data_IF_940499807477
#
_entry.id   IF_940499807477
#
_cell.length_a   1.000
_cell.length_b   1.000
_cell.length_c   1.000
_cell.angle_alpha   90.00
_cell.angle_beta   90.00
_cell.angle_gamma   90.00
#
_symmetry.space_group_name_H-M   'P 1'
#
loop_
_entity.id
_entity.type
_entity.pdbx_description
1 polymer ?
#
# COMPACT_ATOMS: atom_id res chain seq x y z
N UNK A 1 86.96 -16.05 -12.25
CA UNK A 1 86.78 -15.58 -10.90
C UNK A 1 85.34 -15.73 -11.30
N UNK A 2 84.46 -16.11 -10.90
CA UNK A 2 83.09 -16.03 -11.78
C UNK A 2 82.47 -15.80 -10.29
N UNK A 3 81.39 -14.57 -9.96
CA UNK A 3 80.59 -14.05 -9.18
C UNK A 3 79.29 -14.65 -9.56
N UNK A 4 78.84 -15.64 -8.64
CA UNK A 4 77.19 -15.85 -8.84
C UNK A 4 76.59 -15.16 -7.80
N UNK A 5 75.37 -14.40 -8.54
CA UNK A 5 74.24 -13.41 -8.25
C UNK A 5 73.32 -14.33 -7.73
N UNK A 6 72.73 -14.55 -6.38
CA UNK A 6 71.67 -14.80 -5.98
C UNK A 6 70.57 -14.34 -5.75
N UNK A 7 69.51 -14.40 -7.01
CA UNK A 7 68.20 -13.34 -6.79
C UNK A 7 67.18 -14.23 -5.36
N UNK A 8 67.11 -13.55 -4.60
CA UNK A 8 66.25 -13.66 -3.41
C UNK A 8 64.74 -13.51 -3.75
N UNK A 9 63.85 -14.41 -4.52
CA UNK A 9 62.58 -14.31 -4.85
C UNK A 9 61.70 -14.42 -3.74
N UNK A 10 61.00 -13.02 -3.52
CA UNK A 10 60.59 -12.48 -2.04
C UNK A 10 58.62 -12.65 -2.67
N UNK A 11 58.07 -13.47 -2.43
CA UNK A 11 56.83 -13.90 -3.01
C UNK A 11 55.91 -13.27 -1.78
N UNK A 12 55.32 -12.32 -2.47
CA UNK A 12 53.90 -11.29 -1.73
C UNK A 12 52.58 -12.83 -1.80
N UNK A 13 52.55 -12.98 -0.92
CA UNK A 13 51.18 -13.72 -0.42
C UNK A 13 49.77 -12.15 -0.26
N UNK A 14 49.15 -12.07 -1.17
CA UNK A 14 48.27 -11.64 -1.56
C UNK A 14 47.06 -12.02 -0.81
N UNK A 15 46.62 -11.81 0.78
CA UNK A 15 45.55 -12.45 1.54
C UNK A 15 44.57 -11.65 0.58
N UNK A 16 43.58 -12.00 -0.20
CA UNK A 16 42.22 -11.46 -0.54
C UNK A 16 41.50 -11.69 0.65
N UNK A 17 40.91 -10.72 1.60
CA UNK A 17 39.64 -10.72 2.38
C UNK A 17 38.49 -10.97 1.66
N UNK A 18 37.86 -12.04 1.76
CA UNK A 18 36.65 -11.96 1.15
C UNK A 18 35.70 -11.44 1.57
N UNK A 19 35.19 -10.00 1.47
CA UNK A 19 33.85 -9.38 2.20
C UNK A 19 32.73 -10.08 2.27
N UNK A 20 32.12 -10.84 2.78
CA UNK A 20 31.16 -11.60 2.46
C UNK A 20 29.82 -10.07 3.01
N UNK A 21 28.92 -10.21 1.74
CA UNK A 21 27.75 -9.40 1.53
C UNK A 21 27.09 -9.91 2.58
N UNK A 22 27.15 -8.69 3.70
CA UNK A 22 26.21 -8.75 4.33
C UNK A 22 25.06 -8.77 4.05
N UNK A 23 23.96 -9.69 4.14
CA UNK A 23 22.29 -9.09 3.53
C UNK A 23 22.06 -8.30 4.68
N UNK A 24 21.34 -7.06 4.10
CA UNK A 24 20.72 -5.84 4.95
C UNK A 24 19.79 -6.42 6.01
N UNK A 25 19.97 -6.04 6.88
CA UNK A 25 18.81 -6.56 7.73
C UNK A 25 17.22 -6.32 7.33
N UNK A 26 16.42 -7.41 7.98
CA UNK A 26 15.18 -7.69 7.28
C UNK A 26 14.34 -6.62 7.88
N UNK A 27 13.67 -5.83 7.27
CA UNK A 27 12.75 -4.39 7.76
C UNK A 27 12.05 -4.87 9.32
N UNK A 28 12.24 -3.69 10.22
CA UNK A 28 11.22 -3.77 11.27
C UNK A 28 10.28 -3.68 11.32
N UNK A 29 9.46 -4.49 11.72
CA UNK A 29 8.14 -5.26 11.44
C UNK A 29 7.58 -4.96 12.72
N UNK A 30 5.79 -4.15 13.28
CA UNK A 30 5.52 -3.76 14.48
C UNK A 30 4.30 -4.85 14.42
N UNK A 31 4.19 -5.25 15.63
CA UNK A 31 3.19 -6.12 16.28
C UNK A 31 1.42 -5.45 16.20
N UNK A 32 1.75 -4.18 16.21
CA UNK A 32 0.53 -3.45 15.93
C UNK A 32 -0.04 -3.94 14.47
N UNK A 33 0.45 -3.58 13.62
CA UNK A 33 0.36 -4.12 12.46
C UNK A 33 -0.11 -5.35 12.01
N UNK A 34 0.34 -6.74 12.40
CA UNK A 34 -0.67 -7.96 12.85
C UNK A 34 -2.05 -7.48 13.33
N UNK A 35 -2.20 -7.26 14.38
CA UNK A 35 -3.12 -6.99 15.12
C UNK A 35 -4.13 -6.01 14.33
N UNK A 36 -3.69 -5.16 13.69
CA UNK A 36 -4.50 -4.36 12.93
C UNK A 36 -5.11 -5.35 11.36
N UNK A 37 -4.12 -5.65 10.74
CA UNK A 37 -4.73 -6.68 9.56
C UNK A 37 -5.29 -7.66 10.40
N UNK A 38 -5.48 -7.84 11.47
CA UNK A 38 -6.23 -9.68 12.29
C UNK A 38 -7.52 -8.91 12.18
N UNK A 39 -7.35 -7.59 12.61
CA UNK A 39 -9.06 -6.89 13.26
C UNK A 39 -9.66 -6.80 11.34
N UNK A 40 -8.75 -6.10 10.59
CA UNK A 40 -9.65 -6.34 9.42
C UNK A 40 -10.16 -7.37 8.49
N UNK A 41 -9.52 -8.53 9.37
CA UNK A 41 -9.93 -10.21 8.79
C UNK A 41 -8.90 -10.63 7.66
N UNK A 42 -8.02 -10.60 8.06
CA UNK A 42 -6.72 -10.56 7.10
C UNK A 42 -6.61 -12.63 7.57
N UNK A 43 -6.72 -12.90 8.28
CA UNK A 43 -7.10 -14.57 9.02
C UNK A 43 -8.39 -15.24 8.11
N UNK A 44 -8.94 -14.67 6.81
CA UNK A 44 -9.79 -14.91 6.11
C UNK A 44 -9.85 -14.46 4.91
N UNK A 45 -8.17 -13.85 4.94
CA UNK A 45 -8.19 -13.59 2.87
C UNK A 45 -8.02 -14.85 2.50
N UNK A 46 -7.84 -16.09 2.30
CA UNK A 46 -7.53 -16.43 1.33
C UNK A 46 -8.64 -17.55 1.54
N UNK A 47 -10.05 -17.15 2.27
CA UNK A 47 -11.38 -17.27 1.51
C UNK A 47 -11.64 -16.15 0.53
N UNK A 48 -11.62 -14.90 0.39
CA UNK A 48 -11.68 -14.08 -0.59
C UNK A 48 -11.72 -14.41 -2.10
N UNK A 49 -12.61 -14.51 -2.86
CA UNK A 49 -12.17 -14.73 -4.45
C UNK A 49 -12.53 -13.59 -5.10
N UNK A 50 -13.41 -12.65 -4.70
CA UNK A 50 -13.17 -11.34 -5.45
C UNK A 50 -13.58 -10.30 -4.53
N UNK A 51 -13.50 -8.86 -4.95
CA UNK A 51 -14.05 -7.57 -3.94
C UNK A 51 -14.48 -6.82 -5.09
N UNK A 52 -15.02 -6.20 -5.11
CA UNK A 52 -15.76 -5.18 -5.96
C UNK A 52 -15.92 -3.89 -4.98
N UNK A 53 -15.34 -2.80 -5.48
CA UNK A 53 -16.11 -1.38 -4.86
C UNK A 53 -15.71 -0.07 -6.20
N UNK A 54 -16.27 0.90 -5.42
CA UNK A 54 -16.43 2.35 -5.82
C UNK A 54 -15.57 3.07 -5.11
N UNK A 55 -14.58 3.71 -5.81
CA UNK A 55 -13.49 4.17 -5.45
C UNK A 55 -14.05 5.60 -5.47
N UNK A 56 -14.08 6.42 -4.88
CA UNK A 56 -14.85 8.09 -5.32
C UNK A 56 -13.25 9.21 -4.30
N UNK A 57 -13.21 9.60 -5.16
CA UNK A 57 -11.99 10.52 -4.58
C UNK A 57 -11.98 12.20 -5.09
N UNK A 58 -12.25 13.35 -3.90
CA UNK A 58 -12.38 14.53 -4.71
C UNK A 58 -11.35 15.44 -3.77
N UNK A 59 -10.61 16.32 -4.25
CA UNK A 59 -9.86 17.48 -3.81
C UNK A 59 -10.19 18.95 -4.54
N UNK A 60 -11.24 19.72 -3.09
CA UNK A 60 -11.74 20.57 -3.68
C UNK A 60 -10.64 21.66 -5.28
N UNK A 61 -11.35 21.72 -5.90
CA UNK A 61 -10.45 22.64 -6.86
C UNK A 61 -9.30 22.28 -7.83
N UNK A 62 -9.34 20.46 -7.73
CA UNK A 62 -8.25 19.83 -8.35
C UNK A 62 -8.70 18.56 -8.96
N UNK A 63 -9.95 17.91 -8.38
CA UNK A 63 -10.35 16.73 -9.43
C UNK A 63 -11.28 16.28 -8.21
N UNK A 64 -12.79 15.64 -8.88
CA UNK A 64 -13.48 14.79 -8.90
C UNK A 64 -13.58 13.63 -9.34
N UNK A 65 -13.43 12.29 -9.00
CA UNK A 65 -13.43 11.04 -10.26
C UNK A 65 -14.05 9.97 -9.33
N UNK A 66 -14.98 8.81 -10.06
CA UNK A 66 -15.15 7.83 -9.61
C UNK A 66 -14.32 6.44 -10.08
N UNK A 67 -14.21 5.56 -9.24
CA UNK A 67 -13.34 4.75 -10.27
C UNK A 67 -14.31 3.15 -9.63
N UNK A 68 -14.51 2.32 -10.62
CA UNK A 68 -15.14 1.28 -10.17
C UNK A 68 -14.44 -0.01 -10.44
N UNK A 69 -13.84 -0.35 -9.07
CA UNK A 69 -12.94 -1.80 -9.38
C UNK A 69 -13.82 -3.44 -9.02
N UNK A 70 -13.62 -4.27 -9.94
CA UNK A 70 -13.67 -5.73 -9.59
C UNK A 70 -12.66 -6.03 -9.40
N UNK A 71 -11.40 -7.00 -7.97
CA UNK A 71 -10.51 -7.75 -8.22
C UNK A 71 -10.68 -9.07 -7.53
N UNK A 72 -9.83 -10.14 -8.20
CA UNK A 72 -9.71 -11.57 -7.90
C UNK A 72 -8.00 -11.42 -7.79
N UNK A 73 -8.09 -11.14 -5.94
CA UNK A 73 -6.45 -11.09 -5.47
C UNK A 73 -5.55 -12.20 -6.04
N UNK A 74 -6.32 -13.67 -6.21
CA UNK A 74 -5.71 -14.80 -6.35
C UNK A 74 -5.30 -15.36 -8.19
N UNK A 75 -6.27 -14.56 -9.06
CA UNK A 75 -6.08 -14.93 -10.35
C UNK A 75 -5.19 -13.60 -10.80
N UNK A 76 -5.20 -12.43 -10.21
CA UNK A 76 -4.41 -10.80 -10.49
C UNK A 76 -5.60 -10.37 -11.37
N UNK A 77 -6.50 -11.27 -11.69
CA UNK A 77 -7.86 -10.41 -12.43
C UNK A 77 -8.03 -8.71 -11.97
N UNK A 78 -7.82 -8.00 -12.85
CA UNK A 78 -8.75 -6.47 -12.14
C UNK A 78 -9.68 -6.05 -14.03
N UNK A 79 -10.87 -5.47 -13.24
CA UNK A 79 -12.54 -4.80 -14.15
C UNK A 79 -12.08 -3.67 -13.78
N UNK A 80 -12.36 -2.98 -14.55
CA UNK A 80 -12.18 -1.21 -14.47
C UNK A 80 -13.80 -0.66 -14.99
N UNK A 81 -13.98 -0.02 -14.36
CA UNK A 81 -15.06 1.26 -15.28
C UNK A 81 -15.41 2.54 -14.77
N UNK A 82 -14.89 3.50 -15.10
CA UNK A 82 -14.50 4.72 -14.69
C UNK A 82 -14.17 5.51 -16.07
N UNK A 83 -13.41 6.83 -15.71
CA UNK A 83 -12.67 7.97 -17.00
C UNK A 83 -11.26 7.36 -17.22
N UNK A 84 -10.87 7.62 -18.12
CA UNK A 84 -9.70 8.16 -18.02
C UNK A 84 -8.93 9.69 -17.68
N UNK A 85 -7.67 9.34 -17.73
CA UNK A 85 -7.07 11.26 -17.79
C UNK A 85 -7.73 12.24 -18.87
N UNK A 86 -8.37 12.01 -19.32
CA UNK A 86 -9.05 13.20 -20.22
C UNK A 86 -10.84 12.96 -19.82
N UNK A 87 -10.85 12.01 -18.93
CA UNK A 87 -12.62 11.95 -18.30
C UNK A 87 -13.31 11.27 -19.50
N UNK A 88 -12.59 10.47 -20.67
CA UNK A 88 -13.48 9.43 -21.41
C UNK A 88 -13.92 8.46 -20.79
N UNK A 89 -14.91 7.40 -21.05
CA UNK A 89 -15.14 6.41 -20.85
C UNK A 89 -14.56 5.18 -20.61
N UNK A 90 -13.54 4.54 -20.03
CA UNK A 90 -13.06 3.19 -20.10
C UNK A 90 -13.67 2.30 -19.68
N UNK A 91 -13.82 1.22 -19.87
CA UNK A 91 -14.14 0.20 -19.45
C UNK A 91 -13.47 -1.42 -20.18
N UNK A 92 -12.47 -1.73 -19.29
CA UNK A 92 -11.14 -2.99 -19.19
C UNK A 92 -11.18 -3.73 -18.08
N UNK A 93 -10.35 -5.03 -18.87
CA UNK A 93 -10.67 -6.08 -17.95
C UNK A 93 -9.01 -6.49 -18.39
N UNK A 94 -7.93 -6.93 -17.32
CA UNK A 94 -6.67 -7.03 -17.63
C UNK A 94 -6.11 -8.06 -16.59
N UNK A 95 -4.97 -8.54 -16.67
CA UNK A 95 -4.23 -9.87 -15.77
C UNK A 95 -2.99 -8.39 -14.95
N UNK A 96 -3.19 -8.35 -13.63
CA UNK A 96 -2.10 -7.16 -13.30
C UNK A 96 -0.71 -8.74 -13.39
N UNK A 97 -1.13 -9.51 -13.24
CA UNK A 97 0.48 -10.22 -12.94
C UNK A 97 1.04 -10.59 -13.93
N UNK A 98 0.49 -10.09 -15.78
CA UNK A 98 0.90 -10.55 -16.43
C UNK A 98 0.81 -8.98 -17.35
N UNK A 99 1.28 -7.58 -16.51
CA UNK A 99 1.31 -5.89 -16.93
C UNK A 99 1.97 -6.19 -18.33
N UNK A 100 2.91 -6.26 -18.36
CA UNK A 100 4.16 -6.05 -19.38
C UNK A 100 3.13 -6.23 -21.06
N UNK A 101 2.06 -7.80 -20.98
CA UNK A 101 1.65 -8.21 -21.99
C UNK A 101 0.36 -7.25 -22.62
N UNK A 102 -0.14 -6.14 -21.84
CA UNK A 102 -1.15 -5.48 -21.75
C UNK A 102 -0.91 -4.14 -22.58
N UNK A 103 -2.35 -3.48 -22.81
CA UNK A 103 -2.53 -1.70 -23.96
C UNK A 103 -1.42 -1.20 -22.40
N UNK A 104 -0.90 0.05 -23.38
CA UNK A 104 -0.64 0.96 -22.67
C UNK A 104 -1.14 2.13 -22.16
N UNK A 105 -2.60 1.75 -22.66
CA UNK A 105 -3.76 2.13 -21.31
C UNK A 105 -4.03 1.73 -20.25
N UNK A 106 -3.71 0.18 -20.28
CA UNK A 106 -4.10 -0.13 -19.18
C UNK A 106 -2.82 0.17 -17.97
N UNK A 107 -1.46 -0.62 -18.77
CA UNK A 107 -0.40 -0.33 -18.35
C UNK A 107 0.27 1.36 -17.50
N UNK A 108 0.09 2.18 -18.39
CA UNK A 108 -0.11 3.77 -17.87
C UNK A 108 -0.89 4.77 -16.83
N UNK A 109 -2.31 3.96 -17.23
CA UNK A 109 -3.57 4.99 -16.63
C UNK A 109 -4.36 3.72 -15.60
N UNK A 110 -4.45 2.82 -15.91
CA UNK A 110 -5.79 1.81 -15.49
C UNK A 110 -5.09 1.04 -13.72
N UNK A 111 -3.86 0.83 -14.43
CA UNK A 111 -2.90 -0.22 -13.41
C UNK A 111 -2.59 1.31 -12.28
N UNK A 112 -1.77 2.02 -12.74
CA UNK A 112 -1.46 2.91 -11.58
C UNK A 112 -2.54 3.22 -10.63
N UNK A 113 -3.83 3.45 -11.36
CA UNK A 113 -5.35 3.94 -10.38
C UNK A 113 -6.06 2.78 -10.02
N UNK A 114 -5.90 1.53 -10.26
CA UNK A 114 -6.13 0.22 -9.69
C UNK A 114 -5.16 0.33 -8.17
N UNK A 115 -3.86 0.63 -7.93
CA UNK A 115 -3.27 0.73 -7.32
C UNK A 115 -3.04 1.62 -6.34
N UNK A 116 -3.34 2.69 -6.87
CA UNK A 116 -3.38 3.92 -5.81
C UNK A 116 -4.99 3.69 -5.12
N UNK A 117 -5.72 3.20 -5.89
CA UNK A 117 -7.38 3.31 -5.05
C UNK A 117 -7.53 2.26 -4.22
N UNK A 118 -6.80 0.77 -4.25
CA UNK A 118 -6.30 -0.28 -3.59
C UNK A 118 -6.11 0.04 -2.53
N UNK A 119 -4.67 0.72 -2.55
CA UNK A 119 -4.11 1.38 -0.86
C UNK A 119 -4.91 2.45 -0.55
N UNK A 120 -5.84 3.32 -0.86
CA UNK A 120 -6.48 4.05 -0.22
C UNK A 120 -7.49 2.97 0.67
N UNK A 121 -8.33 1.90 -0.11
CA UNK A 121 -9.31 1.02 0.27
C UNK A 121 -8.93 0.16 1.73
N UNK A 122 -7.57 -0.58 1.27
CA UNK A 122 -6.93 -2.00 1.79
C UNK A 122 -5.75 -2.21 2.27
N UNK A 123 -5.49 -0.45 2.84
CA UNK A 123 -3.59 -0.17 3.36
C UNK A 123 -3.65 -0.80 4.76
N UNK A 124 -4.63 -1.26 5.81
CA UNK A 124 -4.98 -2.11 6.71
C UNK A 124 -4.10 -3.41 6.41
N UNK A 125 -4.07 -4.06 5.17
CA UNK A 125 -3.86 -5.20 4.40
C UNK A 125 -2.48 -4.90 3.78
N UNK A 126 -2.31 -4.50 3.21
CA UNK A 126 -0.65 -3.53 2.53
C UNK A 126 0.28 -3.26 3.30
N UNK A 127 -0.30 -2.73 4.54
CA UNK A 127 1.27 -2.62 5.45
C UNK A 127 1.61 -3.92 6.38
N UNK A 128 1.05 -4.68 6.19
CA UNK A 128 1.11 -6.09 6.88
C UNK A 128 1.62 -6.80 5.99
N UNK A 129 1.21 -6.99 4.20
CA UNK A 129 1.63 -8.30 3.44
C UNK A 129 3.13 -7.46 2.94
N UNK A 130 3.46 -6.07 2.50
CA UNK A 130 4.33 -5.92 2.20
C UNK A 130 5.61 -5.79 3.42
N UNK A 131 6.54 -6.92 2.84
CA UNK A 131 7.84 -7.31 3.40
C UNK A 131 8.61 -6.28 3.43
N UNK A 132 8.57 -6.04 2.38
CA UNK A 132 9.57 -4.53 2.36
C UNK A 132 9.71 -2.84 2.88
N UNK A 133 8.32 -2.78 3.47
CA UNK A 133 8.32 -1.86 4.57
C UNK A 133 8.68 -2.19 5.92
N UNK A 134 9.04 -0.99 6.44
CA UNK A 134 9.66 -1.06 7.65
C UNK A 134 8.19 -0.64 8.47
N UNK A 135 8.29 -1.09 9.59
CA UNK A 135 6.85 -0.93 10.55
C UNK A 135 7.67 -0.30 12.16
N UNK A 136 7.56 0.78 12.65
CA UNK A 136 7.98 1.10 14.24
C UNK A 136 6.84 1.37 14.78
N UNK A 137 6.52 0.60 15.77
CA UNK A 137 5.22 1.24 17.02
C UNK A 137 6.19 2.07 17.80
N UNK A 138 5.59 3.64 17.32
CA UNK A 138 5.93 4.77 18.56
C UNK A 138 5.31 5.24 20.02
N UNK A 139 4.28 4.66 20.68
CA UNK A 139 3.58 4.57 21.20
C UNK A 139 2.81 5.35 21.44
N UNK A 140 1.87 6.19 22.16
CA UNK A 140 0.49 6.95 21.76
C UNK A 140 0.96 8.46 21.88
N UNK A 141 0.36 8.84 20.91
CA UNK A 141 0.62 10.16 20.09
C UNK A 141 -0.98 10.69 20.19
N UNK A 142 -0.96 12.32 20.30
CA UNK A 142 -2.12 13.02 20.22
C UNK A 142 -2.36 12.96 18.69
N UNK A 143 -3.87 12.43 18.41
CA UNK A 143 -4.65 12.60 17.10
C UNK A 143 -4.34 14.05 16.37
N UNK A 144 -3.78 13.77 15.17
CA UNK A 144 -3.57 15.43 14.18
C UNK A 144 -4.76 16.11 14.47
N UNK A 145 -6.01 15.94 14.34
CA UNK A 145 -6.89 16.76 14.97
C UNK A 145 -8.47 16.44 15.58
N UNK A 146 -8.37 17.15 16.41
CA UNK A 146 -9.57 16.88 17.84
C UNK A 146 -9.11 16.31 18.96
N UNK A 147 -9.29 15.89 20.31
CA UNK A 147 -8.90 15.89 21.21
C UNK A 147 -8.77 13.92 20.96
N UNK A 148 -8.02 13.45 21.61
CA UNK A 148 -7.65 11.89 21.91
C UNK A 148 -6.04 11.45 21.57
N UNK A 149 -6.02 10.68 21.88
CA UNK A 149 -4.60 9.58 21.47
C UNK A 149 -4.90 8.32 21.01
N UNK A 150 -4.14 8.13 20.14
CA UNK A 150 -4.46 6.63 19.80
C UNK A 150 -2.78 6.24 19.67
N UNK A 151 -2.14 4.88 19.12
CA UNK A 151 -0.72 4.54 19.02
C UNK A 151 -0.71 4.91 17.50
N UNK A 152 0.74 5.45 17.64
CA UNK A 152 1.43 5.84 16.26
C UNK A 152 1.98 4.79 15.59
N UNK A 153 2.12 4.09 14.36
CA UNK A 153 3.14 3.07 13.88
C UNK A 153 3.06 3.62 12.35
N UNK A 154 4.15 4.53 12.36
CA UNK A 154 4.91 4.65 10.76
C UNK A 154 4.86 3.49 9.65
N UNK A 155 4.61 3.42 8.84
CA UNK A 155 4.71 2.62 7.91
C UNK A 155 5.88 3.05 6.71
N UNK A 156 7.01 2.98 6.50
CA UNK A 156 8.19 3.27 5.66
C UNK A 156 8.68 2.21 4.18
N UNK A 157 8.33 2.54 3.33
CA UNK A 157 8.83 2.17 2.04
C UNK A 157 9.87 2.28 1.79
N UNK A 158 10.87 1.86 1.29
CA UNK A 158 12.32 1.81 0.52
C UNK A 158 11.93 2.75 -0.24
N UNK A 159 13.10 3.70 -0.77
CA UNK A 159 13.24 4.95 -1.79
C UNK A 159 13.03 3.91 -3.24
N UNK A 160 13.29 2.88 -3.24
CA UNK A 160 13.69 2.06 -4.49
C UNK A 160 12.67 1.13 -4.81
N UNK A 161 12.39 1.30 -6.48
CA UNK A 161 11.14 -0.37 -6.61
C UNK A 161 9.97 0.28 -5.54
N UNK A 162 8.60 -1.20 -6.33
CA UNK A 162 7.95 -1.06 -5.97
C UNK A 162 6.95 0.36 -6.88
N UNK A 163 5.51 0.57 -5.85
CA UNK A 163 4.43 1.27 -6.53
C UNK A 163 4.17 2.53 -5.80
N UNK A 164 5.22 2.53 -4.41
CA UNK A 164 5.03 3.43 -3.10
C UNK A 164 6.43 3.83 -3.08
N UNK A 165 7.72 4.37 -3.97
CA UNK A 165 9.14 4.35 -3.53
C UNK A 165 9.07 5.67 -2.45
N UNK A 166 9.36 5.45 -1.11
CA UNK A 166 9.83 6.49 -0.24
C UNK A 166 8.59 6.86 0.98
N UNK A 167 7.93 6.34 0.08
CA UNK A 167 6.38 6.63 0.97
C UNK A 167 6.19 6.44 2.13
N UNK A 168 5.54 7.05 3.60
CA UNK A 168 5.45 6.99 4.47
C UNK A 168 3.56 7.15 4.72
N UNK A 169 3.71 6.13 5.65
CA UNK A 169 2.23 6.15 5.96
C UNK A 169 1.66 6.35 7.66
N UNK A 170 1.52 7.51 8.52
CA UNK A 170 1.73 7.43 9.66
C UNK A 170 0.24 6.97 10.14
N UNK A 171 0.12 5.87 10.53
CA UNK A 171 -0.83 5.16 10.95
C UNK A 171 -1.34 5.39 12.57
N UNK A 172 -2.45 6.03 12.87
CA UNK A 172 -2.97 6.30 14.10
C UNK A 172 -4.06 5.04 14.73
N UNK A 173 -3.35 4.42 15.11
CA UNK A 173 -4.17 2.88 15.66
C UNK A 173 -4.90 3.04 17.18
N UNK A 174 -6.55 2.77 17.41
CA UNK A 174 -7.07 3.10 18.16
C UNK A 174 -6.86 1.81 19.25
N UNK A 175 -7.39 1.74 20.00
CA UNK A 175 -7.71 0.93 21.43
C UNK A 175 -8.24 -0.04 20.79
N UNK A 176 -9.20 -0.67 20.16
CA UNK A 176 -9.70 -1.69 19.21
C UNK A 176 -8.83 -2.07 17.89
N UNK A 177 -7.74 -1.68 17.95
CA UNK A 177 -6.89 -1.82 16.87
C UNK A 177 -7.34 -1.68 15.20
N UNK A 178 -8.06 -0.36 15.35
CA UNK A 178 -8.59 0.15 14.24
C UNK A 178 -7.86 0.97 13.64
N UNK A 179 -7.38 1.83 12.58
CA UNK A 179 -7.06 2.92 12.57
C UNK A 179 -8.08 4.02 12.38
N UNK A 180 -7.51 5.07 13.18
CA UNK A 180 -8.41 6.24 13.36
C UNK A 180 -8.01 7.14 12.06
N UNK A 181 -7.15 7.56 12.53
CA UNK A 181 -6.35 8.92 11.60
C UNK A 181 -5.16 8.42 10.41
N UNK A 182 -4.80 8.94 9.92
CA UNK A 182 -3.75 8.42 8.93
C UNK A 182 -3.18 10.24 8.69
N UNK A 183 -1.86 10.16 8.08
CA UNK A 183 -0.80 11.03 7.61
C UNK A 183 -0.04 10.10 6.37
N UNK A 184 -0.58 10.51 4.97
CA UNK A 184 0.47 10.02 4.48
C UNK A 184 1.15 11.07 3.71
N UNK A 185 2.42 10.61 3.34
CA UNK A 185 3.76 11.34 2.87
C UNK A 185 4.32 10.70 1.92
N UNK A 186 3.82 11.55 0.50
CA UNK A 186 4.82 10.96 -0.68
C UNK A 186 6.40 10.70 -0.71
N UNK A 187 6.32 9.99 -0.68
CA UNK A 187 8.12 10.11 -1.71
C UNK A 187 8.39 10.45 -2.57
N UNK A 188 9.02 11.37 -2.65
CA UNK A 188 9.43 12.68 -4.10
C UNK A 188 9.03 13.96 -4.22
N UNK A 189 8.67 14.40 -5.11
CA UNK A 189 8.73 15.77 -5.34
C UNK A 189 7.24 16.07 -5.95
N UNK A 190 6.06 15.54 -6.02
CA UNK A 190 5.11 15.24 -7.10
C UNK A 190 3.38 15.38 -6.04
N UNK A 191 2.66 16.47 -5.98
CA UNK A 191 2.22 17.02 -5.38
C UNK A 191 0.58 16.00 -5.73
N UNK A 192 -0.12 15.76 -4.79
CA UNK A 192 -0.38 16.08 -3.34
C UNK A 192 0.64 15.23 -2.49
N UNK A 193 1.83 16.54 -1.95
CA UNK A 193 2.80 15.50 -0.90
C UNK A 193 2.86 14.35 0.42
N UNK A 194 1.72 15.56 0.84
CA UNK A 194 1.52 14.98 2.04
C UNK A 194 -0.75 15.00 1.92
N UNK A 195 -1.05 14.04 2.60
CA UNK A 195 -2.13 13.55 3.05
C UNK A 195 -2.77 13.50 4.09
N UNK A 196 -3.85 13.83 4.85
CA UNK A 196 -4.13 13.76 6.41
C UNK A 196 -5.34 13.64 6.08
N UNK A 197 -6.19 12.22 6.97
CA UNK A 197 -7.49 12.07 6.78
C UNK A 197 -7.94 10.78 8.07
N UNK A 198 -9.40 11.17 7.98
CA UNK A 198 -9.60 10.41 8.88
C UNK A 198 -9.69 8.83 8.49
N UNK A 199 -9.90 7.87 9.07
CA UNK A 199 -10.69 6.30 8.67
C UNK A 199 -11.79 6.27 9.50
N UNK A 200 -12.75 6.42 8.79
CA UNK A 200 -14.18 5.67 9.69
C UNK A 200 -14.69 5.47 8.69
N UNK A 201 -16.28 5.38 8.93
CA UNK A 201 -17.71 4.62 8.11
C UNK A 201 -17.21 2.96 8.28
N UNK A 202 -16.81 2.41 9.10
CA UNK A 202 -16.70 0.85 9.42
C UNK A 202 -17.94 0.09 8.98
N UNK A 203 -17.91 -1.11 7.66
CA UNK A 203 -18.29 -1.84 7.52
C UNK A 203 -17.46 -3.19 6.91
N UNK A 204 -18.94 -4.27 7.14
CA UNK A 204 -18.45 -5.80 6.71
C UNK A 204 -19.02 -6.13 5.83
N UNK A 205 -17.81 -6.68 4.58
CA UNK A 205 -18.45 -7.77 3.65
C UNK A 205 -18.23 -8.87 4.18
N UNK A 206 -18.41 -10.03 4.93
CA UNK A 206 -18.23 -10.95 5.26
C UNK A 206 -17.49 -11.13 5.89
N UNK A 207 -16.29 -11.65 5.91
CA UNK A 207 -14.98 -11.76 7.25
C UNK A 207 -14.53 -10.33 6.99
N UNK A 208 -14.28 -9.65 6.04
CA UNK A 208 -13.42 -8.36 5.71
C UNK A 208 -14.30 -6.79 6.42
N UNK A 209 -13.77 -6.59 7.14
CA UNK A 209 -13.64 -4.82 7.24
C UNK A 209 -13.38 -3.77 6.45
N UNK A 210 -13.46 -3.15 5.98
CA UNK A 210 -13.97 -1.93 5.12
C UNK A 210 -14.04 -0.99 5.78
N UNK A 211 -13.15 0.12 5.87
CA UNK A 211 -13.12 2.01 6.46
C UNK A 211 -13.56 2.08 4.91
N UNK A 212 -15.02 3.08 4.81
CA UNK A 212 -15.73 3.69 4.02
C UNK A 212 -15.77 5.38 3.63
N UNK A 213 -14.78 6.05 4.44
CA UNK A 213 -14.91 7.17 4.80
C UNK A 213 -13.42 7.79 5.27
N UNK A 214 -13.06 8.69 4.16
CA UNK A 214 -11.88 9.52 4.84
C UNK A 214 -12.07 10.84 4.47
N UNK A 215 -12.09 11.83 5.62
CA UNK A 215 -12.09 13.58 5.27
C UNK A 215 -10.75 13.84 6.13
N UNK A 216 -10.41 15.36 5.14
CA UNK A 216 -8.98 15.57 5.65
C UNK A 216 -8.52 16.52 5.14
N UNK A 217 -7.17 16.55 3.99
CA UNK A 217 -6.59 17.82 3.68
C UNK A 217 -5.56 16.89 2.71
N UNK A 218 -5.19 17.43 1.24
CA UNK A 218 -4.39 17.08 0.14
C UNK A 218 -3.55 18.36 0.28
N UNK A 219 -2.28 18.81 0.94
CA UNK A 219 -1.62 19.93 0.75
C UNK A 219 -2.52 21.19 1.06
N UNK A 220 -2.83 20.65 2.17
CA UNK A 220 -4.16 22.00 2.96
C UNK A 220 -5.12 21.66 2.36
N UNK A 221 -5.62 21.83 1.10
CA UNK A 221 -7.11 21.56 0.29
C UNK A 221 -7.77 20.76 0.64
N UNK A 222 -9.04 20.66 0.90
CA UNK A 222 -9.88 19.63 1.56
C UNK A 222 -9.82 18.45 0.93
N UNK A 223 -10.07 17.34 1.00
CA UNK A 223 -10.01 16.06 0.74
C UNK A 223 -11.37 15.20 1.33
N UNK A 224 -12.23 14.34 0.05
CA UNK A 224 -13.03 13.43 0.76
C UNK A 224 -12.72 12.19 -0.14
N UNK A 225 -12.41 11.37 0.23
CA UNK A 225 -12.30 10.00 -0.29
C UNK A 225 -13.06 9.05 0.23
N UNK A 226 -14.31 8.45 -0.51
CA UNK A 226 -15.15 7.58 -0.09
C UNK A 226 -15.49 6.74 -0.71
N UNK A 227 -15.45 5.22 -0.24
CA UNK A 227 -15.66 3.84 -1.03
C UNK A 227 -17.21 3.32 -0.69
N UNK A 228 -17.81 3.30 -2.03
CA UNK A 228 -19.53 2.58 -2.14
C UNK A 228 -19.46 1.69 -2.80
N UNK A 229 -20.23 1.08 -2.86
CA UNK A 229 -20.71 -0.53 -3.55
C UNK A 229 -19.88 -1.69 -3.34
N UNK A 230 -19.17 -1.60 -1.89
CA UNK A 230 -18.36 -2.45 -1.62
C UNK A 230 -18.88 -4.08 -1.24
N UNK A 231 -18.95 -4.54 -1.84
CA UNK A 231 -18.57 -6.30 -1.27
C UNK A 231 -17.62 -7.40 -2.16
N UNK A 232 -17.83 -8.41 -1.40
CA UNK A 232 -16.54 -9.30 -1.12
C UNK A 232 -17.81 -10.56 -1.84
N UNK A 233 -17.36 -11.51 -3.17
CA UNK A 233 -17.44 -12.48 -2.93
C UNK A 233 -16.37 -14.08 -2.38
N UNK A 234 -17.06 -14.98 -1.79
CA UNK A 234 -16.21 -15.38 -0.83
C UNK A 234 -15.84 -17.20 -1.87
N UNK A 235 -15.10 -17.93 -1.70
CA UNK A 235 -14.26 -19.25 -2.77
C UNK A 235 -15.41 -20.05 -2.74
N UNK A 236 -15.93 -20.21 -3.24
CA UNK A 236 -17.32 -21.55 -3.61
C UNK A 236 -18.05 -21.01 -3.39
N UNK A 237 -18.83 -20.17 -3.64
CA UNK A 237 -20.16 -19.00 -3.84
C UNK A 237 -20.09 -18.07 -4.86
N UNK A 238 -20.71 -18.01 -5.44
CA UNK A 238 -21.70 -16.97 -6.34
C UNK A 238 -21.76 -16.13 -6.49
N UNK A 239 -22.41 -15.48 -5.30
CA UNK A 239 -23.51 -14.32 -3.94
C UNK A 239 -22.01 -13.83 -3.59
N UNK A 240 -22.18 -12.30 -4.06
CA UNK A 240 -22.06 -11.21 -3.36
C UNK A 240 -22.30 -10.63 -1.83
N UNK A 241 -21.31 -10.47 -0.50
CA UNK A 241 -21.83 -9.87 0.24
C UNK A 241 -21.48 -8.44 0.46
N UNK A 242 -23.07 -8.48 0.35
CA UNK A 242 -22.51 -6.29 0.12
C UNK A 242 -22.11 -5.66 1.67
N UNK A 243 -21.66 -4.95 1.81
CA UNK A 243 -20.86 -4.71 3.10
C UNK A 243 -21.97 -3.72 3.61
N UNK A 244 -21.91 -3.72 5.45
CA UNK A 244 -23.13 -3.23 6.29
C UNK A 244 -22.43 -2.86 7.48
#
# INVERSE_FOLDING_TARGET
>A
MRNACRLTMMGFILCGALALAQNPPAPTRSPILEQVAKTYGVDSWDKVEAIRYTWNGEIVGLFKVAHKWEWEPKTGKVSYDGPDKDGKPVKVSYDSSQLSGQSDQVKNQVEPSFVNDNYWTLFPFHGYWDKSASAIDQGKFNLPVGPGMAELVPVKYPAGGGYTPGDVWDLYVGKDNRVVYFVYNRGGAKPPSRVFATWTGYKKAGPILFSTEHRGTADGKPLHIFISDVAVKLTGSDKWIDAQ
#
